data_IF_008541422813
#
_entry.id   IF_008541422813
#
_cell.length_a   1.000
_cell.length_b   1.000
_cell.length_c   1.000
_cell.angle_alpha   90.00
_cell.angle_beta   90.00
_cell.angle_gamma   90.00
#
_symmetry.space_group_name_H-M   'P 1'
#
loop_
_entity.id
_entity.type
_entity.pdbx_description
1 polymer ?
#
# COMPACT_ATOMS: atom_id res chain seq x y z
N UNK A 1 -6.92 0.11 -12.52
CA UNK A 1 -7.07 -1.92 -12.17
C UNK A 1 -5.89 -2.33 -11.33
N UNK A 2 -5.22 -2.20 -10.54
CA UNK A 2 -4.11 -2.29 -9.41
C UNK A 2 -4.74 -1.93 -8.57
N UNK A 3 -5.45 -1.31 -8.16
CA UNK A 3 -5.84 -1.22 -6.51
C UNK A 3 -7.19 -2.51 -6.88
N UNK A 4 -7.87 -2.37 -7.47
CA UNK A 4 -9.10 -3.23 -7.72
C UNK A 4 -8.56 -4.69 -7.50
N UNK A 5 -7.39 -5.44 -8.04
CA UNK A 5 -6.42 -6.51 -7.89
C UNK A 5 -5.59 -7.02 -6.38
N UNK A 6 -4.81 -5.93 -6.22
CA UNK A 6 -4.66 -5.82 -4.48
C UNK A 6 -5.69 -5.88 -3.68
N UNK A 7 -6.98 -4.91 -3.55
CA UNK A 7 -8.06 -5.33 -2.60
C UNK A 7 -8.80 -6.99 -2.81
N UNK A 8 -8.70 -7.43 -3.71
CA UNK A 8 -9.87 -8.66 -4.18
C UNK A 8 -8.58 -9.70 -2.79
N UNK A 9 -7.57 -9.65 -3.47
CA UNK A 9 -6.13 -10.66 -3.63
C UNK A 9 -6.39 -10.45 -1.64
N UNK A 10 -6.06 -9.34 -1.27
CA UNK A 10 -5.40 -9.24 0.23
C UNK A 10 -6.72 -9.33 1.09
N UNK A 11 -7.97 -8.73 1.03
CA UNK A 11 -9.16 -9.26 0.93
C UNK A 11 -9.20 -10.51 1.35
N UNK A 12 -8.98 -11.44 -0.06
CA UNK A 12 -9.14 -12.92 0.29
C UNK A 12 -8.25 -13.93 0.89
N UNK A 13 -7.28 -13.19 0.77
CA UNK A 13 -6.15 -13.82 2.12
C UNK A 13 -6.43 -13.79 3.50
N UNK A 14 -7.01 -12.53 3.73
CA UNK A 14 -7.23 -12.38 5.28
C UNK A 14 -8.38 -13.18 5.18
N UNK A 15 -9.60 -13.05 4.51
CA UNK A 15 -10.14 -14.03 5.08
C UNK A 15 -10.35 -15.59 5.17
N UNK A 16 -9.23 -16.18 4.10
CA UNK A 16 -8.68 -17.68 4.14
C UNK A 16 -8.24 -17.75 5.45
N UNK A 17 -7.06 -16.87 5.68
CA UNK A 17 -6.17 -17.00 7.30
C UNK A 17 -7.31 -16.92 8.54
N UNK A 18 -8.17 -16.10 8.41
CA UNK A 18 -8.69 -15.65 9.19
C UNK A 18 -10.14 -16.41 9.41
N UNK A 19 -10.87 -17.18 8.77
CA UNK A 19 -12.13 -17.73 8.61
C UNK A 19 -12.73 -18.61 9.41
N UNK A 20 -11.79 -19.06 10.30
CA UNK A 20 -12.18 -19.73 12.11
C UNK A 20 -12.51 -18.59 13.15
N UNK A 21 -11.69 -17.51 12.95
CA UNK A 21 -12.25 -16.22 14.21
C UNK A 21 -13.84 -16.08 14.11
N UNK A 22 -14.22 -15.63 15.37
CA UNK A 22 -15.95 -15.28 14.87
C UNK A 22 -15.44 -13.37 14.70
N UNK A 23 -14.64 -13.24 15.91
CA UNK A 23 -14.61 -11.42 16.42
C UNK A 23 -12.95 -11.35 15.88
N UNK A 24 -12.74 -10.11 15.52
CA UNK A 24 -11.34 -9.86 15.39
C UNK A 24 -11.25 -8.21 16.08
N UNK A 25 -10.60 -7.83 16.56
CA UNK A 25 -10.24 -6.19 16.78
C UNK A 25 -9.64 -5.46 15.68
N UNK A 26 -10.70 -4.55 15.31
CA UNK A 26 -10.46 -3.75 14.13
C UNK A 26 -9.53 -2.62 14.84
N UNK A 27 -9.24 -2.03 15.84
CA UNK A 27 -8.32 -1.12 16.66
C UNK A 27 -8.51 -1.12 18.10
N UNK A 28 -7.50 -1.09 18.90
CA UNK A 28 -7.24 -0.87 20.04
C UNK A 28 -6.86 0.45 20.64
N UNK A 29 -7.07 0.84 21.74
CA UNK A 29 -7.16 1.82 22.36
C UNK A 29 -5.82 1.99 23.44
N UNK A 30 -4.97 0.62 23.15
CA UNK A 30 -3.58 0.79 23.59
C UNK A 30 -2.80 0.77 22.78
N UNK A 31 -1.59 1.70 22.10
CA UNK A 31 -0.46 1.57 21.79
C UNK A 31 -0.11 0.30 22.35
N UNK A 32 0.08 0.07 23.45
CA UNK A 32 1.05 -0.87 24.00
C UNK A 32 -0.23 -2.48 24.27
N UNK A 33 -0.87 -2.73 23.33
CA UNK A 33 -1.96 -3.75 23.84
C UNK A 33 -0.98 -4.78 22.83
N UNK A 34 -0.99 -6.59 23.09
CA UNK A 34 -0.22 -6.86 23.01
C UNK A 34 -1.13 -8.03 22.17
N UNK A 35 -2.51 -7.41 21.44
CA UNK A 35 -3.94 -7.70 20.64
C UNK A 35 -3.36 -7.61 19.52
N UNK A 36 -3.98 -8.37 18.58
CA UNK A 36 -3.91 -8.35 17.23
C UNK A 36 -4.67 -7.85 16.72
N UNK A 37 -4.36 -6.56 16.02
CA UNK A 37 -5.36 -5.70 15.24
C UNK A 37 -5.42 -5.89 14.05
N UNK A 38 -6.62 -5.78 13.04
CA UNK A 38 -6.74 -5.87 11.66
C UNK A 38 -6.18 -4.22 11.40
N UNK A 39 -6.12 -3.32 11.92
CA UNK A 39 -4.95 -2.03 11.20
C UNK A 39 -3.64 -2.25 11.59
N UNK A 40 -3.29 -3.40 12.59
CA UNK A 40 -1.82 -3.15 12.75
C UNK A 40 -1.36 -4.23 11.93
N UNK A 41 -1.80 -5.39 11.27
CA UNK A 41 -1.66 -6.13 10.39
C UNK A 41 -1.44 -5.19 9.03
N UNK A 42 -2.80 -4.47 8.69
CA UNK A 42 -2.75 -3.61 7.52
C UNK A 42 -1.45 -3.07 7.07
N UNK A 43 -0.81 -2.26 7.98
CA UNK A 43 0.14 -1.23 7.92
C UNK A 43 1.21 -1.89 7.25
N UNK A 44 1.96 -2.86 7.96
CA UNK A 44 3.41 -3.74 7.12
C UNK A 44 2.71 -3.77 5.78
N UNK A 45 1.51 -4.52 5.48
CA UNK A 45 0.89 -4.89 4.27
C UNK A 45 1.23 -4.39 3.52
N UNK A 46 0.51 -2.64 3.58
CA UNK A 46 0.68 -1.83 2.50
C UNK A 46 1.76 -1.07 2.23
N UNK A 47 2.83 -1.17 3.53
CA UNK A 47 3.90 -0.75 2.98
C UNK A 47 4.99 -1.57 2.37
N UNK A 48 4.60 -2.76 2.48
CA UNK A 48 5.33 -4.08 1.07
C UNK A 48 4.68 -3.90 0.50
N UNK A 49 3.97 -3.83 -0.08
CA UNK A 49 2.88 -4.21 -1.16
C UNK A 49 3.32 -2.15 -1.99
N UNK A 50 3.31 -1.17 -1.37
CA UNK A 50 3.78 -0.25 -1.77
C UNK A 50 5.46 -0.51 -2.54
N UNK A 51 6.27 -1.18 -1.93
CA UNK A 51 7.74 -1.25 -2.06
C UNK A 51 7.59 -2.33 -3.12
N UNK A 52 7.03 -3.33 -3.41
CA UNK A 52 7.13 -4.20 -4.22
C UNK A 52 6.07 -3.77 -5.67
N UNK A 53 5.48 -3.29 -5.53
CA UNK A 53 4.80 -2.70 -6.54
C UNK A 53 5.19 -1.30 -7.38
N UNK A 54 5.96 -0.78 -6.51
CA UNK A 54 7.01 0.51 -7.02
C UNK A 54 8.12 -0.51 -8.15
N UNK A 55 8.88 -0.78 -6.90
CA UNK A 55 10.34 -1.73 -7.72
C UNK A 55 9.61 -2.82 -9.07
N UNK A 56 8.43 -3.44 -8.87
CA UNK A 56 8.52 -4.42 -10.08
C UNK A 56 7.93 -3.62 -11.17
N UNK A 57 6.60 -2.11 -11.00
CA UNK A 57 6.91 -1.53 -12.14
C UNK A 57 8.06 -1.02 -12.80
N UNK A 58 9.10 -0.70 -12.68
CA UNK A 58 10.90 -0.61 -12.95
C UNK A 58 10.69 -1.40 -13.74
N UNK A 59 10.33 -2.69 -13.46
CA UNK A 59 11.29 -4.12 -14.12
C UNK A 59 10.08 -3.99 -14.96
N UNK A 60 9.12 -4.27 -14.81
CA UNK A 60 8.14 -4.41 -16.37
C UNK A 60 8.12 -3.44 -17.30
N UNK A 61 7.89 -1.59 -17.08
CA UNK A 61 7.84 -1.10 -17.69
C UNK A 61 9.11 -0.45 -18.36
N UNK A 62 9.24 -1.23 -19.62
CA UNK A 62 10.80 -0.73 -20.50
C UNK A 62 10.76 0.20 -20.98
N UNK A 63 10.78 1.42 -20.42
CA UNK A 63 11.04 2.88 -20.76
C UNK A 63 12.05 3.48 -21.25
N UNK A 64 12.51 4.29 -22.53
CA UNK A 64 13.78 5.24 -22.68
C UNK A 64 13.81 6.08 -21.37
N UNK A 65 15.03 6.48 -21.50
CA UNK A 65 15.47 7.64 -20.62
C UNK A 65 14.76 7.17 -19.21
N UNK A 66 14.80 5.58 -18.21
CA UNK A 66 14.99 5.43 -17.05
C UNK A 66 15.90 5.45 -16.83
N UNK A 67 16.19 6.06 -14.78
CA UNK A 67 17.42 6.10 -14.31
C UNK A 67 17.46 4.83 -13.88
N UNK A 68 19.04 4.35 -13.41
CA UNK A 68 19.37 3.28 -12.54
C UNK A 68 18.30 2.99 -11.11
N UNK A 69 18.16 1.75 -10.94
CA UNK A 69 17.19 1.23 -10.14
C UNK A 69 17.77 1.72 -9.02
N UNK A 70 19.47 1.03 -8.62
CA UNK A 70 20.06 1.86 -7.83
C UNK A 70 20.98 2.95 -8.09
N UNK A 71 21.24 4.32 -7.27
CA UNK A 71 20.49 4.17 -5.70
C UNK A 71 19.04 5.06 -5.97
N UNK A 72 18.52 5.44 -7.69
CA UNK A 72 17.72 6.72 -7.54
C UNK A 72 15.57 6.32 -7.42
N UNK A 73 15.78 4.90 -8.08
CA UNK A 73 14.72 4.40 -8.18
C UNK A 73 14.50 3.67 -6.63
N UNK A 74 15.40 2.60 -5.99
CA UNK A 74 15.37 2.13 -5.14
C UNK A 74 14.98 3.39 -3.95
N UNK A 75 15.19 4.22 -4.42
CA UNK A 75 15.03 5.76 -3.23
C UNK A 75 13.16 5.90 -3.19
N UNK A 76 13.31 5.76 -4.75
CA UNK A 76 11.43 5.93 -4.96
C UNK A 76 10.53 4.99 -4.21
N UNK A 77 10.96 4.25 -4.24
CA UNK A 77 10.06 2.86 -3.63
C UNK A 77 10.43 2.75 -2.09
N UNK A 78 10.90 3.76 -1.37
CA UNK A 78 11.28 3.97 -0.51
C UNK A 78 10.18 5.18 0.20
N UNK A 79 10.38 5.99 -0.44
CA UNK A 79 9.22 6.95 -0.44
C UNK A 79 8.37 7.09 -0.52
N UNK A 80 7.95 5.87 -1.60
CA UNK A 80 6.48 5.03 -1.39
C UNK A 80 5.67 4.34 -0.46
N UNK A 81 6.90 3.98 0.27
CA UNK A 81 6.59 3.01 1.48
C UNK A 81 6.50 3.92 2.37
N UNK A 82 7.26 4.55 2.76
CA UNK A 82 6.97 5.78 3.91
C UNK A 82 5.79 6.28 3.68
N UNK A 83 5.28 6.62 2.29
CA UNK A 83 4.58 7.73 1.96
C UNK A 83 3.15 6.62 2.75
N UNK A 84 2.92 5.66 2.40
CA UNK A 84 2.23 4.59 2.63
C UNK A 84 2.10 4.18 3.83
N UNK A 85 2.76 3.94 4.70
CA UNK A 85 2.89 4.01 6.24
C UNK A 85 2.08 5.00 6.23
N UNK A 86 2.71 6.13 6.04
CA UNK A 86 2.11 7.47 7.10
C UNK A 86 0.52 7.43 6.92
N UNK A 87 0.14 7.38 5.08
CA UNK A 87 -1.60 7.35 4.95
C UNK A 87 -2.07 6.49 5.73
N UNK A 88 -1.43 5.21 5.50
CA UNK A 88 -2.60 4.20 6.14
C UNK A 88 -2.22 4.17 8.14
N UNK A 89 -1.11 5.02 8.67
CA UNK A 89 -1.16 4.77 10.12
C UNK A 89 -2.34 6.41 10.64
N UNK A 90 -2.05 7.16 9.25
CA UNK A 90 -3.09 8.24 9.95
C UNK A 90 -4.45 7.78 10.08
N UNK A 91 -5.13 6.98 9.14
CA UNK A 91 -6.53 6.71 8.85
C UNK A 91 -6.58 5.93 10.06
N UNK A 92 -5.36 4.76 10.51
CA UNK A 92 -6.24 3.79 11.57
C UNK A 92 -5.73 4.82 12.98
N UNK A 93 -5.47 5.84 13.45
CA UNK A 93 -5.08 6.12 13.92
C UNK A 93 -6.58 7.45 14.33
N UNK A 94 -6.89 8.06 13.12
CA UNK A 94 -7.86 8.80 13.23
C UNK A 94 -9.73 8.16 13.43
N UNK A 95 -8.98 6.54 12.89
CA UNK A 95 -10.44 5.63 13.02
C UNK A 95 -10.68 5.02 14.54
N UNK A 96 -9.41 4.52 15.18
CA UNK A 96 -9.10 4.52 16.07
C UNK A 96 -9.68 5.36 17.75
N UNK A 97 -9.35 6.91 17.12
CA UNK A 97 -9.84 7.92 17.77
C UNK A 97 -11.36 8.53 17.95
N UNK A 98 -11.91 8.47 16.54
CA UNK A 98 -13.47 7.86 16.61
C UNK A 98 -14.83 6.85 16.87
N UNK A 99 -13.94 5.53 16.87
CA UNK A 99 -14.55 4.75 16.69
C UNK A 99 -13.95 4.11 18.21
N UNK A 100 -12.88 3.98 19.10
CA UNK A 100 -12.87 3.44 20.13
C UNK A 100 -12.18 2.00 19.19
N UNK A 101 -12.17 0.55 20.50
CA UNK A 101 -12.08 -0.38 20.51
C UNK A 101 -13.30 -1.45 20.26
N UNK A 102 -13.49 -1.27 19.04
CA UNK A 102 -14.12 -2.23 18.19
C UNK A 102 -14.03 -3.22 17.47
N UNK A 103 -15.16 -4.27 18.19
CA UNK A 103 -14.63 -5.62 17.60
C UNK A 103 -15.34 -6.11 16.40
N UNK A 104 -15.09 -6.60 15.27
CA UNK A 104 -15.78 -6.22 13.79
C UNK A 104 -15.62 -8.19 13.55
N UNK A 105 -16.50 -8.93 12.60
CA UNK A 105 -16.70 -10.37 12.22
C UNK A 105 -15.44 -10.07 11.61
N UNK A 106 -15.14 -11.69 11.09
CA UNK A 106 -13.68 -11.58 10.22
C UNK A 106 -14.40 -11.60 8.83
N UNK A 107 -15.38 -11.33 8.06
CA UNK A 107 -16.20 -11.31 7.18
C UNK A 107 -15.69 -9.45 6.91
N UNK A 108 -16.22 -8.53 8.12
CA UNK A 108 -15.72 -7.38 8.09
C UNK A 108 -14.31 -6.47 7.82
N UNK A 109 -13.66 -7.45 8.36
CA UNK A 109 -12.42 -7.01 8.69
C UNK A 109 -11.69 -7.58 7.02
N UNK A 110 -12.07 -8.51 6.62
CA UNK A 110 -11.41 -8.86 5.36
C UNK A 110 -12.27 -7.95 4.46
N UNK A 111 -12.89 -7.15 4.04
CA UNK A 111 -13.68 -5.82 3.44
C UNK A 111 -12.72 -5.05 3.93
N UNK A 112 -12.88 -4.58 5.03
CA UNK A 112 -11.46 -3.53 5.50
C UNK A 112 -10.63 -3.49 4.95
N UNK A 113 -8.94 -4.93 4.94
CA UNK A 113 -8.23 -5.37 4.89
C UNK A 113 -7.89 -4.47 3.19
N UNK A 114 -9.01 -5.54 2.50
CA UNK A 114 -9.16 -5.17 1.35
C UNK A 114 -9.00 -4.16 0.44
N UNK A 115 -9.84 -3.20 1.40
CA UNK A 115 -10.50 -1.73 1.08
C UNK A 115 -8.67 -0.93 0.79
N UNK A 116 -8.39 -1.01 2.19
CA UNK A 116 -7.08 -0.41 2.41
C UNK A 116 -6.04 -1.02 1.46
N UNK A 117 -5.87 -2.44 1.17
CA UNK A 117 -4.61 -2.40 0.41
C UNK A 117 -5.08 -2.02 -1.32
N UNK A 118 -6.48 -1.82 -1.39
CA UNK A 118 -6.70 -1.13 -2.98
C UNK A 118 -6.36 -0.04 -2.82
N UNK A 119 -6.49 0.64 -1.64
CA UNK A 119 -6.19 2.68 -1.87
C UNK A 119 -4.50 2.37 -2.33
N UNK A 120 -3.85 2.12 -1.09
CA UNK A 120 -2.18 1.97 -1.16
C UNK A 120 -2.20 1.48 -2.22
N UNK A 121 -2.07 -0.04 -2.87
CA UNK A 121 -1.70 -0.49 -4.34
C UNK A 121 -2.04 0.91 -5.24
N UNK A 122 -3.63 1.07 -5.46
CA UNK A 122 -4.22 1.84 -6.46
C UNK A 122 -3.30 3.40 -6.50
N UNK A 123 -2.99 4.06 -5.42
CA UNK A 123 -1.99 5.49 -5.33
C UNK A 123 -0.68 5.22 -5.47
N UNK A 124 0.01 4.13 -4.84
CA UNK A 124 1.15 3.85 -5.09
C UNK A 124 1.78 3.31 -6.72
N UNK A 125 0.61 3.05 -7.33
CA UNK A 125 0.47 2.20 -8.62
C UNK A 125 0.48 3.48 -9.97
N UNK A 126 -0.26 4.53 -9.28
CA UNK A 126 -0.57 5.29 -10.24
C UNK A 126 0.60 6.40 -10.10
N UNK A 127 1.15 7.09 -8.89
CA UNK A 127 2.13 7.84 -8.25
C UNK A 127 3.60 7.36 -9.60
N UNK A 128 3.51 5.76 -9.32
CA UNK A 128 4.77 5.38 -9.42
C UNK A 128 4.90 5.42 -11.54
N UNK A 129 3.69 4.55 -12.25
CA UNK A 129 3.38 5.40 -13.67
C UNK A 129 3.68 6.73 -13.85
N UNK A 130 2.90 7.97 -13.19
CA UNK A 130 3.37 9.09 -13.41
C UNK A 130 4.67 9.54 -13.61
N UNK A 131 6.10 9.21 -12.38
CA UNK A 131 6.70 9.47 -12.03
C UNK A 131 7.54 8.89 -13.51
N UNK A 132 7.91 7.29 -13.88
CA UNK A 132 8.03 6.95 -14.86
C UNK A 132 8.20 7.73 -15.84
N UNK A 133 6.68 8.10 -16.65
CA UNK A 133 6.23 8.72 -17.81
C UNK A 133 7.34 10.00 -17.87
N UNK A 134 7.06 11.05 -16.49
CA UNK A 134 8.03 12.04 -16.39
C UNK A 134 9.85 11.87 -16.73
N UNK A 135 10.23 10.63 -16.05
CA UNK A 135 11.60 10.49 -16.71
C UNK A 135 11.81 10.19 -17.97
N UNK A 136 10.58 9.36 -19.04
CA UNK A 136 10.82 9.24 -20.30
C UNK A 136 10.20 10.25 -20.98
N UNK A 137 9.88 11.22 -20.40
CA UNK A 137 9.42 12.69 -21.37
C UNK A 137 10.54 13.70 -20.84
N UNK A 138 11.27 14.07 -20.00
CA UNK A 138 12.57 14.47 -20.02
C UNK A 138 13.74 14.01 -20.93
N UNK A 139 13.87 12.55 -20.76
CA UNK A 139 15.04 12.29 -21.99
C UNK A 139 14.62 12.59 -23.17
N UNK A 140 13.52 12.21 -23.71
CA UNK A 140 13.06 12.69 -25.19
C UNK A 140 13.74 14.38 -25.31
N UNK A 141 13.00 15.48 -24.02
CA UNK A 141 13.56 16.82 -24.66
C UNK A 141 14.91 17.25 -24.56
N UNK A 142 15.53 16.06 -23.56
CA UNK A 142 16.93 16.39 -23.90
C UNK A 142 17.58 15.98 -24.80
N UNK A 143 17.22 14.81 -25.75
CA UNK A 143 17.56 14.40 -27.19
C UNK A 143 17.66 15.38 -27.96
N UNK A 144 16.51 16.22 -28.09
CA UNK A 144 15.60 16.93 -29.06
C UNK A 144 16.98 18.25 -29.08
N UNK A 145 17.92 18.48 -27.84
CA UNK A 145 18.26 20.12 -28.22
C UNK A 145 19.38 19.90 -28.75
N UNK A 146 19.38 21.07 -29.63
CA UNK A 146 20.59 20.61 -30.70
C UNK A 146 22.26 20.73 -30.09
#
# INVERSE_FOLDING_TARGET
>A
MAGVINATINGLIYWFTNAQGGNVLLTSDMISSTEHTVMAGAVPLAVSLAFILTSISYFIWKLPGKPAYFPVFFRMALKHSIFAFGLVVIFAVLLQRFAGSVHVSTLIASVITGFIAGIAGGTITFLTISELLNYSLRDVKQSDKP
#
